data_IF_887190634132
#
_entry.id   IF_887190634132
#
_cell.length_a   1.000
_cell.length_b   1.000
_cell.length_c   1.000
_cell.angle_alpha   90.00
_cell.angle_beta   90.00
_cell.angle_gamma   90.00
#
_symmetry.space_group_name_H-M   'P 1'
#
loop_
_entity.id
_entity.type
_entity.pdbx_description
1 polymer ?
#
# COMPACT_ATOMS: atom_id res chain seq x y z
N UNK A 1 27.21 -27.07 -65.82
CA UNK A 1 27.20 -26.10 -66.93
C UNK A 1 26.89 -25.36 -66.15
N UNK A 2 27.72 -24.11 -65.41
CA UNK A 2 28.11 -23.01 -65.24
C UNK A 2 27.03 -21.71 -65.49
N UNK A 3 27.40 -20.80 -64.61
CA UNK A 3 26.61 -19.84 -64.68
C UNK A 3 26.86 -18.86 -63.10
N UNK A 4 28.17 -18.37 -62.95
CA UNK A 4 28.48 -17.49 -61.45
C UNK A 4 28.25 -16.38 -62.75
N UNK A 5 27.14 -15.19 -61.75
CA UNK A 5 27.60 -13.80 -61.91
C UNK A 5 27.50 -13.44 -60.61
N UNK A 6 28.69 -12.73 -60.47
CA UNK A 6 29.15 -11.65 -59.24
C UNK A 6 28.64 -10.42 -59.56
N UNK A 7 28.15 -9.94 -58.39
CA UNK A 7 27.11 -8.34 -57.93
C UNK A 7 28.30 -7.58 -57.39
N UNK A 8 29.49 -6.09 -57.21
CA UNK A 8 30.09 -5.76 -57.12
C UNK A 8 29.22 -4.70 -56.33
N UNK A 9 29.13 -4.26 -54.70
CA UNK A 9 28.27 -3.81 -54.40
C UNK A 9 30.22 -2.47 -53.78
N UNK A 10 29.42 -1.01 -54.32
CA UNK A 10 30.36 0.06 -54.11
C UNK A 10 29.70 0.38 -52.98
N UNK A 11 30.85 0.47 -51.63
CA UNK A 11 30.53 0.89 -50.36
C UNK A 11 31.30 2.15 -51.07
N UNK A 12 30.12 3.33 -50.60
CA UNK A 12 30.39 4.36 -50.08
C UNK A 12 30.39 5.22 -48.84
N UNK A 13 31.87 5.35 -48.68
CA UNK A 13 31.61 6.32 -47.41
C UNK A 13 31.56 7.69 -47.13
N UNK A 14 30.20 8.22 -47.00
CA UNK A 14 29.75 9.49 -46.64
C UNK A 14 30.88 9.64 -45.21
N UNK A 15 32.04 10.36 -45.49
CA UNK A 15 32.86 11.13 -44.27
C UNK A 15 31.98 12.67 -43.87
N UNK A 16 31.50 12.10 -42.91
CA UNK A 16 30.92 13.22 -41.91
C UNK A 16 31.75 14.48 -41.23
N UNK A 17 31.65 15.75 -41.16
CA UNK A 17 32.60 16.94 -40.83
C UNK A 17 32.93 16.82 -39.68
N UNK A 18 33.80 16.89 -39.32
CA UNK A 18 34.16 17.00 -37.85
C UNK A 18 33.51 18.30 -37.08
N UNK A 19 32.60 18.31 -36.23
CA UNK A 19 32.09 19.60 -35.28
C UNK A 19 33.66 20.24 -34.36
N UNK A 20 33.71 21.53 -34.58
CA UNK A 20 35.06 21.73 -33.62
C UNK A 20 34.64 22.16 -31.98
N UNK A 21 35.25 21.76 -31.28
CA UNK A 21 34.90 21.97 -30.00
C UNK A 21 34.33 23.29 -29.61
N UNK A 22 33.53 23.86 -29.18
CA UNK A 22 33.18 25.22 -28.14
C UNK A 22 33.74 25.19 -27.15
N UNK A 23 34.85 26.46 -27.35
CA UNK A 23 35.46 26.45 -25.90
C UNK A 23 34.66 26.90 -25.02
N UNK A 24 34.48 26.31 -23.14
CA UNK A 24 33.59 26.22 -22.45
C UNK A 24 33.70 27.46 -21.58
N UNK A 25 34.46 28.46 -21.67
CA UNK A 25 35.22 29.55 -21.36
C UNK A 25 34.50 31.00 -21.22
N UNK A 26 33.14 31.19 -21.68
CA UNK A 26 32.33 32.29 -21.86
C UNK A 26 30.89 32.21 -21.06
N UNK A 27 30.80 31.99 -19.91
CA UNK A 27 29.49 32.19 -19.11
C UNK A 27 30.09 32.29 -17.93
N UNK A 28 30.33 33.15 -17.13
CA UNK A 28 30.20 33.67 -15.95
C UNK A 28 29.88 34.81 -15.83
N UNK A 29 28.94 35.59 -16.25
CA UNK A 29 28.45 36.98 -15.76
C UNK A 29 26.61 36.76 -15.59
N UNK A 30 26.86 37.40 -13.96
CA UNK A 30 25.66 37.76 -13.09
C UNK A 30 24.77 36.70 -12.90
N UNK A 31 24.74 35.61 -11.67
CA UNK A 31 23.53 35.91 -11.12
C UNK A 31 22.52 36.34 -11.16
N UNK A 32 21.03 36.79 -11.35
CA UNK A 32 20.57 37.30 -10.81
C UNK A 32 20.01 36.82 -9.38
N UNK A 33 19.94 36.92 -7.87
CA UNK A 33 19.94 36.53 -7.03
C UNK A 33 18.30 36.05 -6.99
N UNK A 34 17.86 35.22 -7.79
CA UNK A 34 17.24 34.13 -7.04
C UNK A 34 16.48 33.96 -5.88
N UNK A 35 15.67 35.00 -5.34
CA UNK A 35 15.04 35.01 -4.12
C UNK A 35 14.52 33.35 -3.65
N UNK A 36 14.82 32.86 -3.05
CA UNK A 36 14.39 31.53 -2.68
C UNK A 36 12.64 31.43 -2.70
N UNK A 37 12.47 30.96 -3.56
CA UNK A 37 10.99 30.39 -4.01
C UNK A 37 11.06 29.32 -2.55
N UNK A 38 10.23 29.11 -1.52
CA UNK A 38 10.14 28.54 -0.83
C UNK A 38 9.30 27.56 -1.15
N UNK A 39 9.92 26.64 -1.36
CA UNK A 39 9.47 24.89 -1.83
C UNK A 39 7.96 25.02 -0.72
N UNK A 40 6.90 25.36 -0.95
CA UNK A 40 6.04 24.71 0.26
C UNK A 40 6.66 23.24 0.18
N UNK A 41 6.66 22.32 0.99
CA UNK A 41 6.71 21.67 1.30
C UNK A 41 5.41 21.01 1.93
N UNK A 42 4.55 20.30 1.01
CA UNK A 42 3.64 19.92 1.36
C UNK A 42 3.32 18.65 2.32
N UNK A 43 3.27 19.54 3.51
CA UNK A 43 3.34 18.96 5.22
C UNK A 43 2.17 17.54 4.69
N UNK A 44 2.69 16.44 4.55
CA UNK A 44 1.70 15.41 4.83
C UNK A 44 1.19 15.60 5.87
N UNK A 45 0.57 16.22 6.71
CA UNK A 45 -0.43 16.07 8.08
C UNK A 45 -0.70 15.09 8.07
N UNK A 46 0.20 14.06 8.60
CA UNK A 46 -0.04 12.36 9.00
C UNK A 46 -0.95 12.87 10.27
N UNK A 47 -2.01 11.54 10.05
CA UNK A 47 -3.33 12.19 11.31
C UNK A 47 -1.89 12.01 12.68
N UNK A 48 -2.69 12.88 13.56
CA UNK A 48 -1.68 13.22 14.96
C UNK A 48 -2.27 11.40 15.75
N UNK A 49 -1.69 10.79 16.28
CA UNK A 49 -1.57 9.97 16.91
C UNK A 49 -1.92 10.42 18.22
N UNK A 50 -3.03 9.32 18.67
CA UNK A 50 -3.39 9.01 19.85
C UNK A 50 -2.39 8.15 20.96
N UNK A 51 -1.90 9.02 21.89
CA UNK A 51 -0.99 8.55 23.42
C UNK A 51 -0.82 6.62 22.89
N UNK A 52 -2.11 6.39 22.75
CA UNK A 52 -1.93 4.79 22.77
C UNK A 52 -2.06 4.29 20.92
N UNK A 53 -1.68 4.87 20.21
CA UNK A 53 -1.51 4.98 18.61
C UNK A 53 -0.27 4.51 18.70
N UNK A 54 0.58 5.75 19.32
CA UNK A 54 1.92 6.13 18.97
C UNK A 54 2.68 5.03 20.03
N UNK A 55 2.46 4.78 21.37
CA UNK A 55 2.86 3.51 21.40
C UNK A 55 2.65 2.04 20.74
N UNK A 56 1.45 1.47 20.30
CA UNK A 56 1.37 0.41 19.71
C UNK A 56 2.69 0.41 18.32
N UNK A 57 2.94 1.70 17.70
CA UNK A 57 3.83 1.86 16.78
C UNK A 57 4.68 1.89 17.27
N UNK A 58 5.35 2.33 18.06
CA UNK A 58 6.70 2.41 18.88
C UNK A 58 7.19 0.87 19.37
N UNK A 59 6.30 0.12 20.00
CA UNK A 59 6.76 -1.54 20.65
C UNK A 59 6.98 -2.33 20.01
N UNK A 60 7.33 -3.42 20.21
CA UNK A 60 7.86 -4.46 19.63
C UNK A 60 6.24 -5.30 18.94
N UNK A 61 6.21 -5.73 18.25
CA UNK A 61 5.38 -6.40 17.46
C UNK A 61 4.98 -7.71 18.08
N UNK A 62 3.33 -7.90 18.12
CA UNK A 62 3.03 -9.05 18.73
C UNK A 62 2.90 -10.10 17.62
N UNK A 63 2.96 -9.70 16.37
CA UNK A 63 2.73 -10.35 15.32
C UNK A 63 3.87 -9.82 14.04
N UNK A 64 4.21 -10.49 13.21
CA UNK A 64 4.50 -10.31 11.80
C UNK A 64 3.39 -11.66 10.77
N UNK A 65 3.05 -10.79 9.71
CA UNK A 65 1.96 -11.76 9.16
C UNK A 65 1.76 -10.76 7.62
N UNK A 66 1.66 -12.28 6.48
CA UNK A 66 1.69 -12.11 5.42
C UNK A 66 0.16 -11.48 4.83
N UNK A 67 0.14 -9.98 4.55
CA UNK A 67 -1.48 -9.80 3.56
C UNK A 67 -1.67 -10.26 2.71
N UNK A 68 -3.14 -10.71 2.73
CA UNK A 68 -3.85 -10.95 1.45
C UNK A 68 -5.09 -9.98 1.51
N UNK A 69 -5.85 -9.50 0.19
CA UNK A 69 -6.96 -8.72 0.47
C UNK A 69 -8.05 -9.91 -0.26
N UNK A 70 -9.42 -9.41 0.41
CA UNK A 70 -10.75 -10.20 -0.19
C UNK A 70 -11.44 -9.51 -0.01
N UNK A 71 -12.71 -9.47 -1.03
CA UNK A 71 -13.61 -8.36 -0.93
C UNK A 71 -14.92 -8.76 -1.37
N UNK A 72 -16.52 -8.79 -0.55
CA UNK A 72 -17.37 -9.38 -1.05
C UNK A 72 -17.72 -9.03 -2.57
N UNK A 73 -18.78 -9.94 -3.10
CA UNK A 73 -19.49 -10.03 -4.35
C UNK A 73 -18.29 -11.02 -5.22
N UNK A 74 -17.13 -11.66 -5.00
CA UNK A 74 -16.30 -12.45 -6.39
C UNK A 74 -15.52 -13.35 -4.71
N UNK A 75 -15.05 -14.60 -5.00
CA UNK A 75 -14.32 -15.07 -4.64
C UNK A 75 -14.43 -15.83 -2.76
N UNK A 76 -15.24 -15.52 -2.41
CA UNK A 76 -15.75 -16.44 -1.26
C UNK A 76 -16.25 -15.62 0.22
N UNK A 77 -16.05 -14.37 0.03
CA UNK A 77 -17.03 -13.74 1.34
C UNK A 77 -18.50 -13.20 0.59
N UNK A 78 -19.20 -14.64 1.09
CA UNK A 78 -20.79 -14.31 1.36
C UNK A 78 -21.56 -14.21 1.97
N UNK A 79 -21.79 -13.38 2.67
CA UNK A 79 -22.68 -12.89 4.12
C UNK A 79 -21.91 -12.53 5.29
N UNK A 80 -22.07 -13.31 6.68
CA UNK A 80 -21.71 -12.64 7.75
C UNK A 80 -20.34 -13.43 7.57
N UNK A 81 -18.75 -12.91 8.75
CA UNK A 81 -18.00 -12.92 9.10
C UNK A 81 -18.25 -14.61 10.40
N UNK A 82 -17.16 -15.44 10.36
CA UNK A 82 -17.04 -16.38 11.30
C UNK A 82 -17.17 -16.06 12.46
N UNK A 83 -17.57 -14.47 13.14
CA UNK A 83 -18.36 -14.51 14.42
C UNK A 83 -19.75 -14.23 14.31
N UNK A 84 -20.40 -14.37 13.10
CA UNK A 84 -21.67 -13.84 12.79
C UNK A 84 -22.24 -12.57 12.28
N UNK A 85 -20.91 -11.91 12.09
CA UNK A 85 -21.52 -10.29 12.09
C UNK A 85 -21.11 -9.68 10.54
N UNK A 86 -21.63 -8.50 10.57
CA UNK A 86 -21.78 -8.23 8.86
C UNK A 86 -19.85 -7.65 8.62
N UNK A 87 -19.42 -7.92 7.95
CA UNK A 87 -18.14 -7.62 8.02
C UNK A 87 -18.36 -6.11 7.50
N UNK A 88 -17.11 -5.50 8.35
CA UNK A 88 -16.91 -3.68 7.60
C UNK A 88 -15.85 -3.53 6.80
N UNK A 89 -15.74 -2.88 5.97
CA UNK A 89 -14.82 -2.96 4.73
C UNK A 89 -13.55 -1.84 5.97
N UNK A 90 -12.43 -2.25 5.41
CA UNK A 90 -10.87 -1.49 6.20
C UNK A 90 -10.94 -2.09 7.63
N UNK A 91 -11.68 -2.35 8.25
CA UNK A 91 -11.93 -3.21 9.67
C UNK A 91 -11.92 -4.89 10.09
N UNK A 92 -12.84 -5.51 9.12
CA UNK A 92 -12.63 -6.32 9.28
C UNK A 92 -11.27 -7.66 8.84
N UNK A 93 -10.57 -8.32 9.75
CA UNK A 93 -9.81 -9.04 9.11
C UNK A 93 -9.50 -10.73 9.40
N UNK A 94 -9.93 -11.82 8.00
CA UNK A 94 -9.68 -12.78 8.70
C UNK A 94 -8.10 -13.38 9.04
N UNK A 95 -8.23 -14.47 10.16
CA UNK A 95 -7.17 -14.98 10.82
C UNK A 95 -7.14 -16.42 10.85
N UNK A 96 -5.89 -16.67 11.19
CA UNK A 96 -6.19 -18.04 11.46
C UNK A 96 -5.86 -18.07 13.33
N UNK A 97 -7.50 -18.72 14.50
CA UNK A 97 -7.26 -18.57 15.38
C UNK A 97 -6.27 -18.97 16.52
N UNK A 98 -5.45 -20.09 15.17
CA UNK A 98 -4.09 -20.59 16.39
C UNK A 98 -3.08 -19.96 16.49
N UNK A 99 -3.12 -18.61 15.79
CA UNK A 99 -2.07 -17.64 15.35
C UNK A 99 -2.44 -16.65 16.75
N UNK A 100 -3.65 -15.57 15.57
CA UNK A 100 -4.38 -14.74 16.18
C UNK A 100 -5.40 -15.15 16.62
N UNK A 101 -5.72 -14.69 17.99
CA UNK A 101 -7.18 -15.75 18.37
C UNK A 101 -8.37 -14.40 18.04
N UNK A 102 -9.51 -15.25 17.74
CA UNK A 102 -10.52 -14.47 17.13
C UNK A 102 -11.09 -13.72 18.44
N UNK A 103 -11.64 -12.11 18.33
CA UNK A 103 -11.72 -11.35 18.87
C UNK A 103 -10.44 -10.29 19.92
N UNK A 104 -9.89 -9.98 18.69
CA UNK A 104 -8.47 -9.40 19.39
C UNK A 104 -8.60 -8.14 18.16
N UNK A 105 -8.87 -7.20 19.16
CA UNK A 105 -8.44 -5.94 18.35
C UNK A 105 -7.06 -5.58 17.96
N UNK A 106 -6.76 -5.72 16.63
CA UNK A 106 -5.69 -5.38 16.16
C UNK A 106 -5.17 -4.24 15.67
N UNK A 107 -3.73 -3.71 16.10
CA UNK A 107 -2.93 -2.50 15.34
C UNK A 107 -1.96 -2.93 13.98
N UNK A 108 -2.46 -2.49 12.95
CA UNK A 108 -1.84 -2.84 11.92
C UNK A 108 -1.00 -1.47 11.50
N UNK A 109 0.60 -1.58 11.60
CA UNK A 109 1.16 -0.43 11.56
C UNK A 109 1.31 0.41 9.82
N UNK A 110 1.62 0.11 8.72
CA UNK A 110 1.04 0.03 7.95
C UNK A 110 -0.22 0.10 6.97
N UNK A 111 -1.20 0.36 8.23
CA UNK A 111 -2.64 0.76 7.69
C UNK A 111 -2.39 2.33 8.24
N UNK A 112 -1.69 2.62 9.13
CA UNK A 112 -2.01 3.97 9.69
C UNK A 112 -1.42 5.32 8.52
N UNK A 113 -2.82 5.84 8.29
CA UNK A 113 -2.60 7.05 7.23
C UNK A 113 -2.65 6.78 6.12
N UNK A 114 -3.46 5.34 6.00
CA UNK A 114 -4.08 4.96 4.51
C UNK A 114 -4.93 5.61 4.10
N UNK A 115 -5.11 6.33 2.74
CA UNK A 115 -6.75 7.12 2.66
C UNK A 115 -7.12 5.74 1.92
N UNK A 116 -8.39 6.52 2.23
CA UNK A 116 -9.31 5.21 2.06
C UNK A 116 -10.25 5.66 1.16
N UNK A 117 -10.88 4.93 0.65
CA UNK A 117 -12.21 4.91 -1.22
C UNK A 117 -12.89 6.44 -0.54
N UNK A 118 -13.55 6.50 0.78
CA UNK A 118 -14.17 7.68 0.89
C UNK A 118 -13.91 8.98 0.96
N UNK A 119 -12.03 8.89 1.20
CA UNK A 119 -11.41 10.37 1.27
C UNK A 119 -10.74 9.79 3.02
N UNK A 120 -11.24 9.62 3.77
CA UNK A 120 -11.08 9.34 5.34
C UNK A 120 -9.61 8.19 5.42
N UNK A 121 -8.97 8.65 6.57
CA UNK A 121 -7.42 8.38 6.72
C UNK A 121 -8.13 7.03 7.76
N UNK A 122 -6.87 6.23 7.26
CA UNK A 122 -7.36 4.73 8.23
C UNK A 122 -6.69 4.89 9.78
N UNK A 123 -7.10 4.43 10.71
CA UNK A 123 -6.34 4.51 11.87
C UNK A 123 -5.01 3.88 12.28
N UNK A 124 -5.32 2.42 11.32
CA UNK A 124 -4.71 1.29 12.15
C UNK A 124 -5.24 0.00 12.72
N UNK A 125 -6.42 0.44 13.25
CA UNK A 125 -6.99 -0.38 14.18
C UNK A 125 -8.10 -1.57 12.84
N UNK A 126 -8.06 -3.06 13.56
CA UNK A 126 -8.67 -3.51 12.83
C UNK A 126 -9.06 -4.74 13.83
N UNK A 127 -9.81 -5.90 13.09
CA UNK A 127 -10.93 -6.76 14.08
C UNK A 127 -11.05 -7.85 13.23
N UNK A 128 -10.16 -9.20 14.37
CA UNK A 128 -10.23 -10.06 14.33
C UNK A 128 -11.36 -11.48 14.17
N UNK A 129 -12.27 -10.80 13.11
CA UNK A 129 -14.01 -11.37 13.51
C UNK A 129 -14.05 -12.18 12.59
N UNK A 130 -13.08 -12.87 11.13
CA UNK A 130 -13.22 -13.53 10.04
C UNK A 130 -12.14 -14.93 10.20
N UNK A 131 -12.36 -15.82 9.48
CA UNK A 131 -11.72 -17.21 9.16
C UNK A 131 -11.94 -17.09 7.75
N UNK A 132 -10.82 -17.72 7.37
CA UNK A 132 -10.20 -18.03 5.97
C UNK A 132 -10.21 -19.75 5.96
N UNK A 133 -10.36 -20.75 5.11
CA UNK A 133 -10.17 -22.01 5.05
C UNK A 133 -8.56 -21.86 4.31
N UNK A 134 -7.80 -21.21 3.73
CA UNK A 134 -6.87 -20.85 2.96
C UNK A 134 -5.39 -20.05 3.89
N UNK A 135 -6.24 -18.85 5.36
CA UNK A 135 -5.60 -18.34 5.98
C UNK A 135 -5.22 -19.05 7.05
N UNK A 136 -3.84 -19.77 6.94
CA UNK A 136 -2.86 -20.63 8.03
C UNK A 136 -1.65 -19.67 8.44
N UNK A 137 -1.27 -20.16 9.41
CA UNK A 137 -0.11 -19.70 10.10
C UNK A 137 -0.29 -17.96 10.21
N UNK A 138 0.55 -17.64 10.09
CA UNK A 138 1.22 -15.75 10.05
C UNK A 138 0.97 -15.15 8.29
N UNK A 139 -0.57 -15.29 8.23
CA UNK A 139 -1.35 -14.90 7.40
C UNK A 139 -2.56 -14.04 7.53
N UNK A 140 -2.66 -13.05 7.32
CA UNK A 140 -4.17 -12.39 7.57
C UNK A 140 -4.65 -11.73 6.14
N UNK A 141 -6.08 -11.69 5.86
CA UNK A 141 -6.51 -11.57 4.49
C UNK A 141 -7.81 -10.09 5.06
N UNK A 142 -7.15 -9.23 4.23
CA UNK A 142 -8.38 -8.16 4.58
C UNK A 142 -9.25 -7.33 4.16
N UNK A 143 -10.45 -7.63 4.94
CA UNK A 143 -11.62 -7.58 3.87
C UNK A 143 -11.25 -5.80 3.14
N UNK A 144 -11.46 -5.72 2.03
CA UNK A 144 -11.74 -4.23 1.81
C UNK A 144 -13.03 -3.45 1.41
N UNK A 145 -13.88 -4.21 1.49
CA UNK A 145 -15.26 -4.01 1.03
C UNK A 145 -16.39 -4.73 -0.31
N UNK A 146 -17.02 -3.95 -0.91
CA UNK A 146 -17.80 -4.15 -1.94
C UNK A 146 -16.89 -4.53 -3.12
N UNK A 147 -17.10 -5.67 -3.85
CA UNK A 147 -16.12 -5.46 -5.54
C UNK A 147 -14.64 -5.55 -5.02
N UNK A 148 -14.35 -6.10 -6.38
CA UNK A 148 -12.93 -5.74 -7.00
C UNK A 148 -12.51 -4.24 -6.47
N UNK A 149 -13.06 -3.44 -6.76
CA UNK A 149 -12.69 -2.04 -6.92
C UNK A 149 -12.50 -1.33 -5.43
N UNK A 150 -12.86 -2.22 -4.20
CA UNK A 150 -12.78 -1.79 -3.23
C UNK A 150 -11.18 -2.01 -2.42
N UNK A 151 -10.73 -2.78 -3.05
CA UNK A 151 -8.96 -3.38 -2.56
C UNK A 151 -8.56 -2.11 -3.10
N UNK A 152 -8.42 -1.28 -3.95
CA UNK A 152 -7.53 -0.35 -4.88
C UNK A 152 -6.65 0.46 -3.35
N UNK A 153 -7.44 0.82 -2.33
CA UNK A 153 -6.55 1.84 -1.31
C UNK A 153 -5.55 0.58 -0.72
N UNK A 154 -5.86 -0.77 -0.48
CA UNK A 154 -5.65 -1.66 0.22
C UNK A 154 -4.02 -2.30 -0.76
N UNK A 155 -4.02 -2.27 -2.17
CA UNK A 155 -3.14 -3.10 -2.92
C UNK A 155 -1.93 -2.69 -2.18
N UNK A 156 -1.50 -1.53 -2.06
CA UNK A 156 0.23 -1.67 -1.59
C UNK A 156 0.68 -2.51 -0.48
N UNK A 157 -0.82 -3.07 0.15
CA UNK A 157 -0.34 -4.30 1.39
C UNK A 157 -0.22 -5.55 0.94
N UNK A 158 -0.79 -5.72 -0.82
CA UNK A 158 -0.97 -6.69 -0.27
C UNK A 158 0.32 -7.63 -0.69
N UNK A 159 0.48 -9.28 -0.42
CA UNK A 159 1.25 -9.89 -0.21
C UNK A 159 2.59 -9.28 0.64
N UNK A 160 2.49 -8.26 1.53
CA UNK A 160 3.30 -7.58 1.94
C UNK A 160 3.46 -8.15 3.42
N UNK A 161 4.90 -8.47 4.47
CA UNK A 161 4.64 -8.66 5.77
C UNK A 161 4.14 -7.37 6.36
N UNK A 162 3.01 -7.41 7.18
CA UNK A 162 2.63 -6.23 8.26
C UNK A 162 3.17 -6.63 9.78
N UNK A 163 3.32 -5.94 10.19
CA UNK A 163 3.59 -5.39 11.96
C UNK A 163 2.18 -5.03 12.45
N UNK A 164 2.10 -5.86 12.85
CA UNK A 164 0.96 -6.48 13.92
C UNK A 164 0.80 -6.16 15.02
N UNK A 165 0.29 -5.38 16.12
CA UNK A 165 0.52 -5.13 17.83
C UNK A 165 -0.87 -5.72 17.99
N UNK A 166 -1.11 -6.22 19.13
CA UNK A 166 -2.56 -6.39 20.27
C UNK A 166 -2.62 -5.75 20.91
N UNK A 167 -3.96 -4.77 20.34
CA UNK A 167 -4.68 -3.67 20.99
C UNK A 167 -5.65 -4.15 21.77
N UNK A 168 -5.82 -5.26 22.51
CA UNK A 168 -6.77 -5.91 23.43
C UNK A 168 -7.61 -6.77 22.66
N UNK A 169 -9.12 -6.62 23.16
CA UNK A 169 -10.19 -7.19 22.86
C UNK A 169 -11.11 -6.57 22.49
N UNK A 170 -12.08 -7.37 21.94
CA UNK A 170 -13.60 -7.09 21.61
C UNK A 170 -14.92 -7.83 21.81
N UNK A 171 -16.09 -6.98 21.93
CA UNK A 171 -17.01 -7.68 22.50
C UNK A 171 -18.04 -7.50 21.19
N UNK A 172 -18.91 -8.47 21.21
CA UNK A 172 -20.14 -8.58 20.02
C UNK A 172 -19.36 -8.42 18.33
N UNK A 173 -19.73 -7.48 17.49
CA UNK A 173 -19.54 -7.05 16.15
C UNK A 173 -18.25 -5.97 16.36
N UNK A 174 -17.65 -6.14 15.19
CA UNK A 174 -16.73 -4.73 15.08
C UNK A 174 -17.46 -3.96 14.99
N UNK A 175 -16.68 -2.98 15.52
CA UNK A 175 -17.51 -1.20 15.60
C UNK A 175 -17.49 -0.96 13.75
N UNK A 176 -18.59 -0.43 13.59
CA UNK A 176 -18.55 0.77 12.33
C UNK A 176 -17.42 1.49 12.81
N UNK A 177 -17.05 2.29 11.36
CA UNK A 177 -16.12 3.64 11.57
C UNK A 177 -16.99 4.82 11.71
N UNK A 178 -16.45 5.24 13.03
CA UNK A 178 -17.10 6.61 12.89
C UNK A 178 -17.25 7.55 12.52
N UNK A 179 -18.37 8.07 11.79
CA UNK A 179 -18.40 9.09 10.93
C UNK A 179 -17.77 10.22 11.35
N UNK A 180 -16.95 10.83 10.62
CA UNK A 180 -15.96 12.26 11.22
C UNK A 180 -17.19 12.76 11.21
N UNK A 181 -17.64 13.33 12.52
CA UNK A 181 -18.41 14.76 12.77
C UNK A 181 -18.36 15.72 12.46
N UNK A 182 -18.82 16.19 11.07
CA UNK A 182 -18.51 18.05 11.03
C UNK A 182 -18.65 18.71 12.07
#
# INVERSE_FOLDING_TARGET
>A
MLGMSAAFALFMALMSPASDPVPYAVAVAADPVVESAEAESGSVILPELSAEQAELMAGDPDWRASARLYHAGGGGATGNDSLGCRPIAMRTVAVDPRVIPRRTKLFIRETVGLRMADGSIHDGYWYASDTGGAIKGAKVDLYTGQGRGSMRPAMPLNMRTLTIADAGRFDGCPPAWESASN
#
